data_IF_070616418865
#
_entry.id   IF_070616418865
#
_cell.length_a   1.000
_cell.length_b   1.000
_cell.length_c   1.000
_cell.angle_alpha   90.00
_cell.angle_beta   90.00
_cell.angle_gamma   90.00
#
_symmetry.space_group_name_H-M   'P 1'
#
loop_
_entity.id
_entity.type
_entity.pdbx_description
1 polymer ?
#
# COMPACT_ATOMS: atom_id res chain seq x y z
N UNK A 1 -3.56 13.30 63.11
CA UNK A 1 -2.45 13.36 62.43
C UNK A 1 -2.19 12.77 61.21
N UNK A 2 -2.64 12.82 60.12
CA UNK A 2 -3.04 11.69 58.85
C UNK A 2 -2.13 12.48 57.64
N UNK A 3 -0.81 11.70 57.65
CA UNK A 3 -0.05 12.54 56.71
C UNK A 3 -0.60 12.02 55.06
N UNK A 4 -1.47 12.60 54.57
CA UNK A 4 -0.90 12.49 53.54
C UNK A 4 -0.11 12.44 52.16
N UNK A 5 0.34 11.81 51.68
CA UNK A 5 1.50 11.58 50.61
C UNK A 5 1.14 12.18 49.63
N UNK A 6 2.53 12.74 48.87
CA UNK A 6 2.23 14.08 47.60
C UNK A 6 1.82 12.14 46.97
N UNK A 7 1.05 12.74 45.53
CA UNK A 7 0.64 11.85 44.32
C UNK A 7 1.72 12.29 43.77
N UNK A 8 2.11 10.82 43.18
CA UNK A 8 4.04 10.75 42.58
C UNK A 8 3.16 11.19 40.86
N UNK A 9 3.79 12.54 40.83
CA UNK A 9 3.03 13.19 39.27
C UNK A 9 4.26 11.96 38.29
N UNK A 10 3.07 11.09 37.51
CA UNK A 10 3.28 10.47 36.70
C UNK A 10 3.14 11.17 35.38
N UNK A 11 4.82 11.84 35.00
CA UNK A 11 4.88 12.06 33.54
C UNK A 11 4.39 11.29 32.31
N UNK A 12 3.78 11.97 31.33
CA UNK A 12 3.13 11.34 30.17
C UNK A 12 3.95 10.45 29.77
N UNK A 13 3.56 8.99 29.60
CA UNK A 13 4.02 7.55 28.67
C UNK A 13 4.74 8.40 27.87
N UNK A 14 6.44 8.53 27.68
CA UNK A 14 6.43 8.90 26.02
C UNK A 14 7.22 7.94 25.58
N UNK A 15 7.61 7.66 23.85
CA UNK A 15 8.40 6.80 23.43
C UNK A 15 9.68 6.35 24.15
N UNK A 16 9.66 4.93 24.74
CA UNK A 16 11.24 4.77 25.64
C UNK A 16 12.34 4.55 24.83
N UNK A 17 13.72 4.76 25.00
CA UNK A 17 14.75 4.39 23.82
C UNK A 17 15.15 2.69 24.41
N UNK A 18 15.45 2.14 23.82
CA UNK A 18 15.58 0.96 23.80
C UNK A 18 16.84 0.63 25.33
N UNK A 19 16.27 -0.15 25.67
CA UNK A 19 16.85 -0.89 27.07
C UNK A 19 17.85 -1.73 26.57
N UNK A 20 18.49 -2.42 25.54
CA UNK A 20 20.04 -3.12 25.04
C UNK A 20 20.43 -2.86 23.81
N UNK A 21 21.65 -3.17 24.24
CA UNK A 21 22.82 -2.97 23.60
C UNK A 21 22.88 -3.85 22.22
N UNK A 22 21.87 -4.57 21.79
CA UNK A 22 21.47 -5.64 20.86
C UNK A 22 21.16 -5.48 19.59
N UNK A 23 20.24 -4.22 19.40
CA UNK A 23 19.54 -3.88 18.52
C UNK A 23 20.33 -3.99 16.97
N UNK A 24 21.65 -4.04 16.90
CA UNK A 24 22.28 -4.28 15.37
C UNK A 24 22.11 -5.63 15.14
N UNK A 25 21.58 -6.83 16.09
CA UNK A 25 21.52 -7.74 15.94
C UNK A 25 20.13 -8.06 14.48
N UNK A 26 19.26 -6.64 14.56
CA UNK A 26 18.22 -7.15 14.15
C UNK A 26 18.46 -7.10 13.01
N UNK A 27 19.25 -6.20 12.37
CA UNK A 27 19.63 -5.77 10.73
C UNK A 27 19.31 -7.42 9.54
N UNK A 28 19.76 -8.22 10.17
CA UNK A 28 19.81 -9.51 9.17
C UNK A 28 18.40 -10.18 9.06
N UNK A 29 17.38 -9.91 9.99
CA UNK A 29 16.26 -10.72 10.89
C UNK A 29 14.99 -10.40 9.66
N UNK A 30 14.64 -11.75 9.31
CA UNK A 30 12.88 -11.27 8.75
C UNK A 30 11.88 -11.79 9.39
N UNK A 31 11.02 -11.40 9.66
CA UNK A 31 9.80 -11.90 10.06
C UNK A 31 8.73 -12.68 9.07
N UNK A 32 8.44 -11.61 8.45
CA UNK A 32 7.39 -11.69 7.08
C UNK A 32 7.47 -10.41 6.34
N UNK A 33 7.44 -10.92 5.17
CA UNK A 33 7.62 -9.67 4.03
C UNK A 33 5.76 -9.22 3.85
N UNK A 34 5.89 -8.04 4.08
CA UNK A 34 4.84 -7.42 4.25
C UNK A 34 4.38 -7.15 2.54
N UNK A 35 3.41 -7.42 1.39
CA UNK A 35 3.07 -7.14 0.54
C UNK A 35 1.51 -6.33 0.18
N UNK A 36 0.61 -6.89 0.95
CA UNK A 36 -0.71 -6.11 0.64
C UNK A 36 -1.51 -6.27 2.05
N UNK A 37 -2.35 -5.51 2.07
CA UNK A 37 -3.20 -5.20 3.19
C UNK A 37 -3.77 -6.14 4.35
N UNK A 38 -3.90 -7.17 3.19
CA UNK A 38 -4.27 -8.54 4.23
C UNK A 38 -3.51 -8.74 5.28
N UNK A 39 -2.10 -8.95 4.81
CA UNK A 39 -1.11 -9.44 6.06
C UNK A 39 -0.91 -8.21 7.17
N UNK A 40 -1.34 -7.02 6.60
CA UNK A 40 -0.75 -5.64 8.00
C UNK A 40 -1.32 -5.78 8.80
N UNK A 41 -1.98 -6.77 9.78
CA UNK A 41 -2.37 -6.71 10.81
C UNK A 41 -1.11 -7.97 11.59
N UNK A 42 -1.23 -8.96 10.59
CA UNK A 42 -0.49 -10.10 11.32
C UNK A 42 1.70 -9.05 11.22
N UNK A 43 1.54 -8.69 10.18
CA UNK A 43 2.99 -8.29 10.12
C UNK A 43 2.86 -7.13 11.07
N UNK A 44 1.92 -6.05 11.41
CA UNK A 44 2.29 -5.14 12.31
C UNK A 44 2.70 -6.39 14.17
N UNK A 45 1.78 -7.26 14.11
CA UNK A 45 1.72 -7.52 15.35
C UNK A 45 3.55 -8.52 15.36
N UNK A 46 3.48 -8.73 14.39
CA UNK A 46 5.08 -9.70 14.40
C UNK A 46 6.04 -8.47 14.91
N UNK A 47 6.35 -7.70 14.20
CA UNK A 47 7.01 -6.46 14.32
C UNK A 47 7.02 -6.10 15.34
N UNK A 48 5.84 -5.76 16.15
CA UNK A 48 5.79 -5.11 17.67
C UNK A 48 6.40 -6.10 18.64
N UNK A 49 5.74 -7.98 18.54
CA UNK A 49 6.13 -8.90 18.93
C UNK A 49 7.98 -9.15 19.13
N UNK A 50 8.68 -8.57 17.63
CA UNK A 50 10.12 -8.78 18.07
C UNK A 50 10.79 -7.79 18.55
N UNK A 51 10.07 -6.49 18.06
CA UNK A 51 10.52 -5.40 19.09
C UNK A 51 10.24 -5.07 20.51
N UNK A 52 9.38 -5.73 21.19
CA UNK A 52 9.26 -6.22 22.50
C UNK A 52 10.23 -7.35 23.53
N UNK A 53 10.61 -8.02 22.68
CA UNK A 53 12.13 -9.27 23.45
C UNK A 53 13.09 -7.87 23.24
N UNK A 54 13.39 -7.13 22.71
CA UNK A 54 14.40 -6.09 23.10
C UNK A 54 14.24 -4.94 23.66
N UNK A 55 12.82 -4.62 23.88
CA UNK A 55 12.67 -3.54 24.87
C UNK A 55 12.27 -2.42 24.29
N UNK A 56 11.85 -2.17 22.58
CA UNK A 56 11.82 -1.15 21.72
C UNK A 56 10.33 -1.31 20.98
N UNK A 57 9.73 -1.63 21.48
CA UNK A 57 8.37 -1.98 21.06
C UNK A 57 7.53 -0.77 20.88
N UNK A 58 7.48 0.57 21.69
CA UNK A 58 7.28 1.68 21.96
C UNK A 58 7.81 2.95 20.77
N UNK A 59 9.00 2.60 20.26
CA UNK A 59 9.46 3.13 19.37
C UNK A 59 8.60 3.42 17.90
N UNK A 60 8.34 1.84 17.81
CA UNK A 60 7.06 2.08 16.75
C UNK A 60 5.77 2.57 17.23
N UNK A 61 5.61 2.81 18.02
CA UNK A 61 3.98 3.57 18.42
C UNK A 61 3.99 5.19 18.01
N UNK A 62 3.13 5.36 17.52
CA UNK A 62 2.84 6.64 16.76
C UNK A 62 1.68 7.71 17.95
N UNK A 63 1.37 7.01 18.90
CA UNK A 63 0.34 7.05 19.66
C UNK A 63 0.97 7.63 21.27
N UNK A 64 2.09 7.42 21.07
CA UNK A 64 3.56 8.58 21.87
C UNK A 64 3.77 9.12 21.98
N UNK A 65 4.04 9.78 22.53
CA UNK A 65 4.81 11.28 22.16
C UNK A 65 6.69 10.75 22.47
N UNK A 66 7.16 11.52 21.89
CA UNK A 66 8.56 11.66 21.40
C UNK A 66 9.27 11.98 22.78
N UNK A 67 10.30 11.48 23.01
CA UNK A 67 11.11 12.57 23.99
C UNK A 67 11.76 14.25 23.25
N UNK A 68 11.51 14.80 23.85
CA UNK A 68 12.48 16.20 23.34
C UNK A 68 13.69 15.92 23.11
N UNK A 69 14.17 17.17 22.30
CA UNK A 69 15.77 17.02 21.71
C UNK A 69 16.62 17.28 23.01
N UNK A 70 15.92 18.48 24.02
CA UNK A 70 16.39 18.93 25.34
C UNK A 70 16.51 17.12 26.49
N UNK A 71 15.59 16.03 26.31
CA UNK A 71 15.44 15.47 27.22
C UNK A 71 16.70 14.47 27.37
N UNK A 72 17.03 13.95 28.34
CA UNK A 72 18.51 12.59 28.57
C UNK A 72 17.97 11.62 27.84
N UNK A 73 18.34 11.08 26.51
CA UNK A 73 18.57 9.71 26.18
C UNK A 73 17.86 9.97 24.55
N UNK A 74 17.61 11.50 24.40
CA UNK A 74 17.59 11.54 23.05
C UNK A 74 17.61 10.72 21.38
N UNK A 75 18.88 11.37 21.57
CA UNK A 75 20.07 10.68 21.05
C UNK A 75 20.13 9.61 20.73
N UNK A 76 20.08 8.64 21.70
CA UNK A 76 20.16 6.97 21.76
C UNK A 76 18.41 6.44 21.43
N UNK A 77 17.49 7.39 21.81
CA UNK A 77 16.35 7.47 20.86
C UNK A 77 16.17 7.31 19.56
N UNK A 78 17.05 8.52 19.22
CA UNK A 78 16.93 9.09 17.55
C UNK A 78 17.75 7.89 16.83
N UNK A 79 18.70 7.46 17.55
CA UNK A 79 19.40 6.09 16.97
C UNK A 79 18.88 5.33 16.46
N UNK A 80 18.39 4.44 18.01
CA UNK A 80 17.75 3.62 17.83
C UNK A 80 16.04 3.34 16.94
N UNK A 81 15.50 4.47 16.61
CA UNK A 81 14.27 4.74 15.70
C UNK A 81 14.71 5.12 14.29
N UNK A 82 16.16 5.24 14.12
CA UNK A 82 16.38 5.39 12.63
C UNK A 82 16.71 3.68 12.28
N UNK A 83 17.98 3.01 12.94
CA UNK A 83 17.61 1.69 13.18
C UNK A 83 17.13 1.00 12.86
N UNK A 84 15.86 0.69 13.91
CA UNK A 84 14.54 0.09 13.32
C UNK A 84 13.72 0.28 12.05
N UNK A 85 14.19 1.30 12.03
CA UNK A 85 12.88 2.27 10.88
C UNK A 85 13.96 1.81 9.33
N UNK A 86 15.15 1.62 9.46
CA UNK A 86 15.65 1.01 8.14
C UNK A 86 15.76 -0.74 8.64
N UNK A 87 15.58 -1.48 9.60
CA UNK A 87 15.22 -2.45 9.39
C UNK A 87 13.63 -3.03 8.95
N UNK A 88 13.15 -2.10 9.55
CA UNK A 88 11.36 -2.02 9.43
C UNK A 88 10.99 -2.29 7.90
N UNK A 89 11.59 -1.23 6.88
CA UNK A 89 11.77 -1.25 5.36
C UNK A 89 12.54 -2.09 4.59
N UNK A 90 13.42 -3.28 5.36
CA UNK A 90 13.21 -4.19 5.08
C UNK A 90 12.81 -5.63 5.32
N UNK A 91 11.33 -5.68 5.98
CA UNK A 91 10.13 -6.61 6.09
C UNK A 91 9.12 -6.11 4.98
N UNK A 92 9.55 -5.08 3.73
CA UNK A 92 8.52 -4.85 3.43
C UNK A 92 8.98 -5.27 1.67
N UNK A 93 7.52 -5.68 0.65
CA UNK A 93 7.91 -6.07 -0.25
C UNK A 93 8.78 -5.38 -1.89
N UNK A 94 8.90 -5.57 -2.85
CA UNK A 94 10.18 -4.50 -3.66
C UNK A 94 8.49 -3.86 -3.57
N UNK A 95 7.85 -4.22 -3.94
CA UNK A 95 6.55 -3.16 -4.78
C UNK A 95 6.25 -1.85 -3.18
N UNK A 96 6.12 -1.89 -1.88
CA UNK A 96 6.06 -1.73 -0.86
C UNK A 96 7.35 -0.63 -1.25
N UNK A 97 8.29 -1.07 -1.08
CA UNK A 97 9.55 -0.28 -1.30
C UNK A 97 9.79 0.53 -2.40
N UNK A 98 9.30 0.24 -3.30
CA UNK A 98 9.44 1.48 -4.59
C UNK A 98 8.42 2.47 -4.09
N UNK A 99 7.27 1.79 -3.65
CA UNK A 99 5.95 3.06 -3.29
C UNK A 99 6.50 3.93 -2.27
N UNK A 100 7.11 3.98 -1.08
CA UNK A 100 8.25 4.12 -0.22
C UNK A 100 9.08 5.56 -1.12
N UNK A 101 10.17 4.46 -1.59
CA UNK A 101 11.11 5.55 -2.24
C UNK A 101 10.31 6.45 -3.63
N UNK A 102 9.31 6.47 -4.43
CA UNK A 102 8.58 7.25 -4.86
C UNK A 102 7.98 8.43 -4.12
N UNK A 103 7.60 8.21 -2.84
CA UNK A 103 7.36 9.23 -1.92
C UNK A 103 8.71 9.49 -1.09
N UNK A 104 9.71 9.53 -1.23
CA UNK A 104 10.98 9.92 -0.79
C UNK A 104 11.32 9.63 0.15
N UNK A 105 10.79 8.57 0.52
CA UNK A 105 11.41 7.41 1.73
C UNK A 105 12.15 6.20 1.27
N UNK A 106 13.44 6.85 1.12
CA UNK A 106 14.55 5.98 0.51
C UNK A 106 15.53 5.04 1.54
N UNK A 107 15.86 4.03 1.11
CA UNK A 107 17.34 3.60 2.44
C UNK A 107 18.20 4.52 2.51
N UNK A 108 18.84 4.52 3.33
CA UNK A 108 19.46 6.15 3.96
C UNK A 108 18.89 7.51 4.63
N UNK A 109 18.17 7.56 4.30
CA UNK A 109 17.23 8.78 4.72
C UNK A 109 16.48 9.31 6.32
N UNK A 110 17.13 8.21 7.17
CA UNK A 110 17.01 8.06 8.16
C UNK A 110 15.50 8.54 8.80
N UNK A 111 14.19 7.35 8.71
CA UNK A 111 12.90 7.74 8.95
C UNK A 111 13.15 7.50 9.95
N UNK A 112 12.03 8.07 11.47
CA UNK A 112 12.00 7.34 12.92
C UNK A 112 10.75 6.32 12.63
N UNK A 113 10.95 5.32 13.32
CA UNK A 113 10.40 3.83 13.36
C UNK A 113 8.86 4.24 13.30
N UNK A 114 8.01 4.74 14.01
CA UNK A 114 6.72 5.66 14.02
C UNK A 114 6.88 6.14 12.89
N UNK A 115 7.21 7.26 12.41
CA UNK A 115 6.84 7.33 10.81
C UNK A 115 6.67 7.04 9.98
N UNK A 116 7.80 5.69 10.17
CA UNK A 116 7.65 4.80 8.86
C UNK A 116 6.75 3.46 8.57
N UNK A 117 6.07 3.37 9.92
CA UNK A 117 5.18 2.06 10.26
C UNK A 117 4.18 3.48 9.43
N UNK A 118 3.52 4.40 9.83
CA UNK A 118 2.79 5.23 9.79
C UNK A 118 2.49 5.20 8.14
N UNK A 119 3.52 5.15 7.52
CA UNK A 119 3.43 5.21 5.63
C UNK A 119 3.59 4.31 5.51
N UNK A 120 4.29 3.23 5.56
CA UNK A 120 3.89 1.83 5.07
C UNK A 120 2.26 1.29 5.37
N UNK A 121 1.75 1.77 6.22
CA UNK A 121 0.39 1.43 6.38
C UNK A 121 -0.36 1.95 5.77
N UNK A 122 -0.26 3.41 5.46
CA UNK A 122 -0.96 4.44 4.51
C UNK A 122 -0.64 3.87 2.95
N UNK A 123 0.28 3.65 2.52
CA UNK A 123 0.77 3.00 1.17
C UNK A 123 0.54 1.41 1.16
N UNK A 124 -0.10 0.77 1.76
CA UNK A 124 -0.75 -0.76 1.62
C UNK A 124 -2.28 -0.46 1.92
N UNK A 125 -2.77 0.30 2.89
CA UNK A 125 -4.08 0.37 2.56
C UNK A 125 -4.53 1.21 1.97
N UNK A 126 -3.83 2.11 1.36
CA UNK A 126 -3.75 3.26 0.19
C UNK A 126 -4.46 4.19 0.99
N UNK A 127 -3.92 5.32 0.59
CA UNK A 127 -4.42 6.49 1.33
C UNK A 127 -5.57 7.33 0.25
N UNK A 128 -6.65 7.88 0.24
CA UNK A 128 -7.57 8.09 -0.25
C UNK A 128 -7.10 9.60 -0.83
N UNK A 129 -5.87 9.91 -0.57
CA UNK A 129 -5.28 11.33 -1.24
C UNK A 129 -5.58 11.28 -2.71
N UNK A 130 -5.07 12.73 -3.26
CA UNK A 130 -5.72 12.88 -4.71
C UNK A 130 -4.48 12.48 -4.81
N UNK A 131 -3.01 12.71 -4.48
CA UNK A 131 -1.78 12.18 -4.80
C UNK A 131 -1.98 10.84 -4.92
N UNK A 132 -1.76 9.77 -4.32
CA UNK A 132 -2.28 8.59 -4.81
C UNK A 132 -2.70 7.76 -5.74
N UNK A 133 -4.29 8.33 -5.67
CA UNK A 133 -5.18 8.14 -6.90
C UNK A 133 -4.48 8.75 -8.29
N UNK A 134 -4.18 10.13 -8.53
CA UNK A 134 -3.08 10.58 -9.32
C UNK A 134 -2.01 9.66 -9.73
N UNK A 135 -1.12 9.18 -9.06
CA UNK A 135 -0.06 7.93 -9.10
C UNK A 135 -0.61 6.89 -9.32
N UNK A 136 -1.98 6.45 -9.28
CA UNK A 136 -2.54 5.28 -9.77
C UNK A 136 -2.85 5.35 -11.17
N UNK A 137 -3.59 6.57 -11.90
CA UNK A 137 -4.84 7.30 -13.26
C UNK A 137 -3.24 7.40 -14.26
N UNK A 138 -1.99 7.66 -13.77
CA UNK A 138 -1.12 7.70 -14.74
C UNK A 138 -0.90 6.95 -15.59
N UNK A 139 -0.60 5.22 -14.73
CA UNK A 139 0.10 4.29 -14.86
C UNK A 139 -1.23 3.65 -15.97
N UNK A 140 -2.29 3.59 -15.40
CA UNK A 140 -3.83 3.01 -15.90
C UNK A 140 -4.15 3.65 -17.20
N UNK A 141 -3.82 4.90 -17.39
CA UNK A 141 -3.95 5.61 -18.49
C UNK A 141 -3.38 5.47 -19.75
N UNK A 142 -1.89 5.23 -19.19
CA UNK A 142 -0.64 4.56 -20.07
C UNK A 142 -0.54 3.25 -20.60
N UNK A 143 -1.93 2.45 -20.01
CA UNK A 143 -1.23 1.38 -20.57
C UNK A 143 -1.99 1.14 -22.24
N UNK A 144 -1.27 0.94 -23.43
CA UNK A 144 -1.34 1.47 -24.82
C UNK A 144 -1.73 -0.60 -24.96
N UNK A 145 -2.28 -0.61 -25.98
CA UNK A 145 -3.02 -2.11 -26.59
C UNK A 145 -1.99 -2.06 -27.72
N UNK A 146 -1.42 -1.32 -27.91
CA UNK A 146 -0.55 -1.67 -28.96
C UNK A 146 1.21 -2.11 -28.68
N UNK A 147 1.33 -1.35 -26.95
CA UNK A 147 2.49 -2.72 -26.57
C UNK A 147 1.89 -4.11 -25.82
N UNK A 148 0.77 -4.38 -25.96
CA UNK A 148 0.96 -6.05 -25.47
C UNK A 148 1.07 -7.07 -26.80
N UNK A 149 0.80 -8.14 -26.28
CA UNK A 149 1.34 -8.97 -26.99
C UNK A 149 -0.29 -10.04 -27.87
N UNK A 150 -1.06 -9.63 -27.16
CA UNK A 150 -2.76 -9.91 -27.11
C UNK A 150 -3.65 -9.11 -26.38
N UNK A 151 -5.12 -9.31 -26.99
CA UNK A 151 -6.09 -8.96 -26.82
C UNK A 151 -6.29 -9.11 -25.17
N UNK A 152 -5.89 -10.52 -24.75
CA UNK A 152 -6.08 -11.31 -23.32
C UNK A 152 -4.91 -10.61 -22.36
N UNK A 153 -3.87 -9.90 -22.89
CA UNK A 153 -2.66 -9.61 -22.04
C UNK A 153 -3.24 -8.28 -21.88
N UNK A 154 -3.72 -7.48 -23.16
CA UNK A 154 -4.41 -5.88 -22.46
C UNK A 154 -5.32 -5.98 -21.62
N UNK A 155 -6.56 -6.68 -21.64
CA UNK A 155 -7.23 -6.95 -20.95
C UNK A 155 -6.79 -7.00 -19.36
N UNK A 156 -6.34 -8.09 -19.29
CA UNK A 156 -5.29 -8.56 -17.63
C UNK A 156 -4.69 -7.29 -17.20
N UNK A 157 -4.04 -6.91 -17.97
CA UNK A 157 -3.14 -5.49 -17.43
C UNK A 157 -4.26 -4.03 -17.15
N UNK A 158 -5.32 -4.27 -17.97
CA UNK A 158 -6.54 -3.25 -17.61
C UNK A 158 -6.87 -3.45 -16.46
N UNK A 159 -7.27 -4.95 -15.97
CA UNK A 159 -7.84 -5.17 -14.70
C UNK A 159 -7.24 -5.46 -13.58
N UNK A 160 -5.71 -5.64 -13.95
CA UNK A 160 -4.73 -5.55 -12.82
C UNK A 160 -4.96 -3.98 -11.82
N UNK A 161 -4.61 -3.07 -12.85
CA UNK A 161 -4.93 -1.96 -12.72
C UNK A 161 -6.11 -1.30 -12.10
N UNK A 162 -7.28 -1.61 -12.45
CA UNK A 162 -8.85 -1.65 -11.65
C UNK A 162 -8.99 -1.94 -10.60
N UNK A 163 -8.55 -3.39 -10.49
CA UNK A 163 -8.21 -3.59 -8.96
C UNK A 163 -7.77 -3.46 -8.06
N UNK A 164 -6.45 -2.22 -8.23
CA UNK A 164 -5.19 -1.73 -7.48
C UNK A 164 -6.46 -0.60 -6.98
N UNK A 165 -7.11 0.26 -7.67
CA UNK A 165 -7.88 1.23 -7.68
C UNK A 165 -9.58 0.76 -6.35
N UNK A 166 -9.59 -0.63 -6.99
CA UNK A 166 -10.86 -0.85 -5.59
C UNK A 166 -10.05 -1.55 -4.20
N UNK A 167 -8.77 -1.88 -4.51
CA UNK A 167 -7.86 -1.67 -3.46
C UNK A 167 -7.23 -0.68 -2.70
N UNK A 168 -7.38 0.60 -3.21
CA UNK A 168 -7.81 1.98 -2.91
C UNK A 168 -9.26 2.39 -2.18
N UNK A 169 -9.59 3.04 -1.06
CA UNK A 169 -10.24 3.45 -0.96
C UNK A 169 -11.29 4.39 -1.70
N UNK A 170 -10.81 4.50 -3.17
CA UNK A 170 -11.13 5.44 -4.36
C UNK A 170 -11.65 4.40 -5.56
N UNK A 171 -12.72 3.83 -5.20
CA UNK A 171 -12.59 2.84 -6.08
C UNK A 171 -13.21 3.37 -7.74
N UNK A 172 -12.68 3.71 -8.44
CA UNK A 172 -13.69 3.76 -10.04
C UNK A 172 -14.45 2.87 -10.46
N UNK A 173 -15.61 3.34 -11.60
CA UNK A 173 -16.51 2.82 -11.89
C UNK A 173 -16.18 1.38 -12.79
N UNK A 174 -16.27 0.29 -12.96
CA UNK A 174 -15.69 -0.98 -14.10
C UNK A 174 -16.20 -1.07 -15.50
N UNK A 175 -17.37 0.46 -15.45
CA UNK A 175 -17.57 0.28 -16.89
C UNK A 175 -16.42 2.11 -17.65
N UNK A 176 -15.71 2.17 -16.46
CA UNK A 176 -14.52 2.87 -17.31
C UNK A 176 -13.44 1.53 -17.58
N UNK A 177 -12.94 0.76 -17.02
CA UNK A 177 -12.21 -0.28 -17.63
C UNK A 177 -12.80 -0.91 -18.61
N UNK A 178 -14.02 -1.16 -19.03
CA UNK A 178 -14.44 -1.92 -20.46
C UNK A 178 -14.38 -0.24 -21.24
N UNK A 179 -14.69 0.81 -21.14
CA UNK A 179 -14.38 2.01 -22.30
C UNK A 179 -12.88 1.95 -22.21
N UNK A 180 -11.80 1.94 -21.88
CA UNK A 180 -10.62 1.51 -22.13
C UNK A 180 -10.56 0.14 -22.83
N UNK A 181 -11.15 -0.69 -22.73
CA UNK A 181 -10.70 -2.22 -23.74
C UNK A 181 -11.25 -2.04 -25.47
N UNK A 182 -12.36 -1.61 -24.70
CA UNK A 182 -13.48 -1.18 -26.20
C UNK A 182 -12.57 -0.15 -27.09
N UNK A 183 -12.39 1.07 -26.80
CA UNK A 183 -11.54 1.63 -27.54
C UNK A 183 -10.77 1.62 -28.52
N UNK A 184 -9.54 0.72 -28.16
CA UNK A 184 -8.22 0.21 -29.67
C UNK A 184 -8.90 -0.46 -30.49
N UNK A 185 -9.75 -1.54 -29.45
CA UNK A 185 -10.91 -2.84 -30.24
C UNK A 185 -11.55 -2.32 -31.35
N UNK A 186 -12.23 -1.65 -31.63
CA UNK A 186 -13.27 -0.98 -32.24
C UNK A 186 -13.70 -0.85 -33.74
N UNK A 187 -12.30 -1.41 -34.59
CA UNK A 187 -11.92 -1.76 -35.87
C UNK A 187 -11.76 -2.80 -35.78
N UNK A 188 -11.47 -3.61 -35.09
CA UNK A 188 -10.38 -4.75 -34.99
C UNK A 188 -11.44 -6.14 -34.46
N UNK A 189 -12.60 -5.62 -33.31
CA UNK A 189 -13.59 -6.94 -33.31
C UNK A 189 -14.83 -6.50 -33.26
N UNK A 190 -15.96 -7.02 -33.87
CA UNK A 190 -17.29 -6.59 -34.10
C UNK A 190 -18.28 -6.90 -32.92
N UNK A 191 -17.77 -7.46 -32.02
CA UNK A 191 -18.23 -8.03 -30.98
C UNK A 191 -18.26 -5.97 -29.90
N UNK A 192 -17.64 -5.54 -29.90
CA UNK A 192 -16.73 -4.05 -29.35
C UNK A 192 -18.75 -2.99 -29.91
N UNK A 193 -19.24 -3.01 -31.14
CA UNK A 193 -20.43 -2.40 -31.65
C UNK A 193 -21.92 -3.01 -31.14
N UNK A 194 -21.41 -4.32 -30.74
CA UNK A 194 -22.82 -5.07 -30.23
C UNK A 194 -23.01 -4.85 -28.39
N UNK A 195 -21.21 -4.62 -28.02
CA UNK A 195 -21.24 -4.37 -26.50
C UNK A 195 -21.61 -3.41 -26.33
N UNK A 196 -20.87 -1.69 -26.53
CA UNK A 196 -21.61 -0.55 -27.08
C UNK A 196 -22.90 -0.46 -27.27
N UNK A 197 -23.54 -1.47 -28.03
CA UNK A 197 -25.38 -1.35 -28.16
C UNK A 197 -25.98 -1.76 -26.61
N UNK A 198 -25.35 -2.96 -26.31
CA UNK A 198 -25.82 -3.55 -24.78
C UNK A 198 -26.07 -2.30 -23.65
N UNK A 199 -24.80 -1.85 -23.74
CA UNK A 199 -24.59 -0.49 -22.66
C UNK A 199 -25.47 0.09 -22.28
N UNK A 200 -26.40 0.68 -23.58
CA UNK A 200 -27.32 1.93 -23.47
C UNK A 200 -28.38 1.42 -22.59
N UNK A 201 -29.13 -0.29 -22.22
CA UNK A 201 -29.73 -0.75 -21.44
C UNK A 201 -29.40 -0.77 -19.83
N UNK A 202 -28.19 -0.63 -19.98
CA UNK A 202 -27.38 -1.23 -18.61
C UNK A 202 -26.94 0.13 -17.91
N UNK A 203 -27.85 0.62 -16.99
CA UNK A 203 -27.34 1.94 -15.93
C UNK A 203 -26.10 1.91 -15.36
N UNK A 204 -25.45 2.87 -15.31
CA UNK A 204 -24.19 3.16 -15.39
C UNK A 204 -23.53 2.71 -13.29
N UNK A 205 -24.71 2.62 -12.77
CA UNK A 205 -24.52 2.05 -11.27
C UNK A 205 -24.76 0.22 -10.84
N UNK A 206 -25.51 -0.07 -11.87
CA UNK A 206 -25.47 -1.40 -12.24
C UNK A 206 -24.57 -2.40 -12.66
N UNK A 207 -23.08 -1.06 -13.71
CA UNK A 207 -22.26 -2.06 -13.99
C UNK A 207 -21.33 -2.56 -12.76
N UNK A 208 -21.16 -3.88 -12.62
CA UNK A 208 -20.26 -4.59 -11.74
C UNK A 208 -19.03 -4.85 -12.55
N UNK A 209 -18.16 -5.43 -11.55
CA UNK A 209 -16.82 -6.21 -11.77
C UNK A 209 -17.41 -7.40 -12.61
N UNK A 210 -18.58 -8.15 -12.30
CA UNK A 210 -18.97 -9.66 -13.17
C UNK A 210 -19.17 -9.36 -14.27
N UNK A 211 -20.01 -7.94 -15.19
CA UNK A 211 -20.29 -7.42 -16.27
C UNK A 211 -18.80 -7.37 -16.86
N UNK A 212 -17.79 -6.76 -16.40
CA UNK A 212 -17.01 -6.56 -17.30
C UNK A 212 -16.12 -7.51 -17.45
N UNK A 213 -16.35 -8.46 -16.47
CA UNK A 213 -15.39 -10.27 -16.96
C UNK A 213 -16.31 -10.95 -17.76
N UNK A 214 -17.70 -10.95 -18.12
CA UNK A 214 -18.10 -11.38 -19.22
C UNK A 214 -18.09 -10.99 -20.04
N UNK A 215 -18.16 -9.44 -20.43
CA UNK A 215 -18.10 -8.72 -21.58
C UNK A 215 -16.63 -9.02 -22.15
N UNK A 216 -15.68 -8.65 -21.15
CA UNK A 216 -14.38 -9.12 -21.92
C UNK A 216 -14.09 -10.31 -22.23
N UNK A 217 -14.60 -11.55 -21.58
CA UNK A 217 -14.16 -12.74 -22.41
C UNK A 217 -14.92 -13.07 -23.69
N UNK A 218 -15.92 -12.69 -23.98
CA UNK A 218 -16.59 -12.38 -25.40
C UNK A 218 -15.44 -11.87 -26.62
N UNK A 219 -14.99 -10.61 -25.65
CA UNK A 219 -13.83 -10.08 -26.51
C UNK A 219 -12.63 -10.98 -27.08
N UNK A 220 -11.94 -11.35 -25.63
CA UNK A 220 -11.23 -12.89 -25.73
C UNK A 220 -11.40 -13.29 -26.87
N UNK A 221 -12.72 -14.23 -26.80
CA UNK A 221 -13.11 -15.11 -27.78
C UNK A 221 -13.15 -14.79 -29.20
N UNK A 222 -13.63 -13.59 -29.40
CA UNK A 222 -13.43 -13.31 -30.84
C UNK A 222 -12.03 -12.63 -31.35
N UNK A 223 -10.98 -12.55 -30.58
CA UNK A 223 -10.06 -12.18 -30.81
C UNK A 223 -8.76 -13.40 -31.01
N UNK A 224 -9.30 -14.70 -30.90
CA UNK A 224 -8.73 -15.95 -30.15
C UNK A 224 -9.18 -16.39 -32.02
N UNK A 225 -10.35 -16.00 -32.32
CA UNK A 225 -10.72 -16.56 -33.59
C UNK A 225 -10.14 -15.77 -34.62
N UNK A 226 -9.69 -14.59 -34.75
CA UNK A 226 -9.17 -13.88 -35.60
C UNK A 226 -7.64 -13.51 -35.39
N UNK A 227 -6.99 -14.56 -34.58
CA UNK A 227 -5.71 -14.63 -34.10
C UNK A 227 -4.27 -13.31 -34.19
N UNK A 228 -5.43 -12.69 -32.94
CA UNK A 228 -4.81 -11.09 -32.69
C UNK A 228 -5.43 -11.14 -31.25
#
# INVERSE_FOLDING_TARGET
>A
MSSQQPAENSAPKTQRYCLTANIEGLRTERVITLENAADLKLWKSLISFRLQSLGCQDLIRGDLARPKPEDKGYADWGYCSIVIGNWICNQVSTSVKRRLENRGVGEGKGMFADDLMDKIEKIVLGDSSAQSILERLIPFWGIDYEECDSVEEFIREVYNEMQAFHDLKAPLPWIIALAKVLDPLEDDLLSVALIRDELKEIPADEFTREKFLILSERLKIEAEMKGI
#
